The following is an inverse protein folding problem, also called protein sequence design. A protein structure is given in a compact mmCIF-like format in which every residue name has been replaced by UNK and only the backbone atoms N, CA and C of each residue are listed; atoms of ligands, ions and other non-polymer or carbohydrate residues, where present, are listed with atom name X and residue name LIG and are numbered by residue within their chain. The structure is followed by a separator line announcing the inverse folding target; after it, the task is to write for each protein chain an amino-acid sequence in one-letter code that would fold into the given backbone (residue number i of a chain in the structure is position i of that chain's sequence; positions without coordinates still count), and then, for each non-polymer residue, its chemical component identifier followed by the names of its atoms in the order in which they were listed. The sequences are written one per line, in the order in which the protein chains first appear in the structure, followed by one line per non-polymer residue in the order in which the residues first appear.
data_IF_487765297716
#
_entry.id   IF_487765297716
#
_cell.length_a   1.000
_cell.length_b   1.000
_cell.length_c   1.000
_cell.angle_alpha   90.00
_cell.angle_beta   90.00
_cell.angle_gamma   90.00
#
_symmetry.space_group_name_H-M   'P 1'
#
loop_
_entity.id
_entity.type
_entity.pdbx_description
1 polymer ?
#
# COMPACT_ATOMS: atom_id res chain seq x y z
N UNK A 1 5.52 7.06 -26.78
CA UNK A 1 4.75 5.19 -27.18
C UNK A 1 5.31 4.64 -25.93
N UNK A 2 4.23 4.13 -25.55
CA UNK A 2 4.38 3.18 -24.12
C UNK A 2 4.46 1.98 -24.65
N UNK A 3 5.69 1.12 -23.80
CA UNK A 3 5.73 -0.39 -24.19
C UNK A 3 5.20 -1.15 -23.72
N UNK A 4 4.28 -1.55 -24.38
CA UNK A 4 3.38 -2.88 -23.96
C UNK A 4 4.27 -3.64 -22.86
N UNK A 5 2.78 -3.66 -21.63
CA UNK A 5 3.98 -3.87 -20.52
C UNK A 5 4.31 -2.84 -19.58
N UNK A 6 4.66 -1.76 -20.13
CA UNK A 6 5.11 -0.38 -19.32
C UNK A 6 3.82 0.48 -19.01
N UNK A 7 2.52 0.04 -18.48
CA UNK A 7 1.54 1.03 -17.99
C UNK A 7 2.11 1.69 -16.81
N UNK A 8 2.35 3.51 -17.12
CA UNK A 8 2.84 3.99 -15.91
C UNK A 8 2.42 3.72 -14.37
N UNK A 9 1.26 3.31 -14.52
CA UNK A 9 0.45 2.66 -13.12
C UNK A 9 0.71 0.82 -12.81
N UNK A 10 1.58 0.28 -13.72
CA UNK A 10 1.89 -0.96 -13.23
C UNK A 10 3.10 -0.66 -12.33
N UNK A 11 4.43 -0.29 -12.59
CA UNK A 11 5.29 0.18 -11.63
C UNK A 11 4.95 1.01 -10.25
N UNK A 12 4.03 1.63 -10.34
CA UNK A 12 3.44 2.04 -8.89
C UNK A 12 3.02 0.98 -7.93
N UNK A 13 1.54 0.09 -8.87
CA UNK A 13 1.25 -1.21 -8.06
C UNK A 13 2.47 -2.05 -7.72
N UNK A 14 3.11 -2.30 -8.35
CA UNK A 14 4.36 -3.17 -8.21
C UNK A 14 5.38 -3.07 -7.29
N UNK A 15 5.53 -1.37 -6.93
CA UNK A 15 6.31 -1.17 -5.68
C UNK A 15 5.86 -1.04 -4.29
N UNK A 16 3.97 -0.64 -4.53
CA UNK A 16 2.95 -1.24 -3.49
C UNK A 16 3.13 -2.40 -3.10
N UNK A 17 2.83 -3.43 -4.12
CA UNK A 17 2.69 -5.28 -3.56
C UNK A 17 4.05 -5.21 -2.63
N UNK A 18 5.18 -4.97 -3.47
CA UNK A 18 6.47 -5.49 -3.35
C UNK A 18 7.01 -4.79 -1.57
N UNK A 19 6.45 -3.74 -1.38
CA UNK A 19 5.94 -2.98 0.35
C UNK A 19 5.21 -3.57 0.89
N UNK A 20 3.84 -4.12 0.66
CA UNK A 20 3.00 -4.96 1.36
C UNK A 20 3.76 -6.32 1.64
N UNK A 21 4.24 -7.18 0.73
CA UNK A 21 4.64 -8.20 1.09
C UNK A 21 5.75 -8.16 2.27
N UNK A 22 6.95 -6.92 2.08
CA UNK A 22 8.21 -7.13 2.77
C UNK A 22 7.70 -6.64 4.13
N UNK A 23 6.74 -5.72 4.32
CA UNK A 23 6.59 -5.24 5.66
C UNK A 23 5.57 -6.17 6.48
N UNK A 24 4.38 -6.74 6.16
CA UNK A 24 3.37 -7.73 6.62
C UNK A 24 3.55 -9.24 6.09
N UNK A 25 4.08 -9.90 5.25
CA UNK A 25 4.13 -10.63 4.64
C UNK A 25 5.59 -12.05 4.75
N UNK A 26 6.57 -11.59 4.25
CA UNK A 26 7.46 -12.02 4.47
C UNK A 26 8.01 -11.89 5.95
N UNK A 27 8.04 -13.33 6.11
CA UNK A 27 8.93 -14.01 7.83
C UNK A 27 7.62 -14.31 8.57
N UNK A 28 6.43 -13.86 7.96
CA UNK A 28 5.15 -14.31 9.03
C UNK A 28 3.94 -15.38 8.21
N UNK A 29 4.87 -15.62 7.26
CA UNK A 29 3.34 -16.52 6.26
C UNK A 29 2.66 -17.75 7.41
N UNK A 30 3.50 -18.24 8.05
CA UNK A 30 2.90 -19.26 8.93
C UNK A 30 2.50 -18.53 10.40
N UNK A 31 1.85 -17.42 10.39
CA UNK A 31 0.98 -16.54 12.02
C UNK A 31 -0.19 -16.89 11.08
N UNK A 32 -0.21 -16.63 9.74
CA UNK A 32 -1.68 -16.94 9.02
C UNK A 32 -2.31 -18.29 8.92
N UNK A 33 -3.35 -17.83 10.11
CA UNK A 33 -4.01 -19.61 10.10
C UNK A 33 -5.02 -19.76 8.99
N UNK A 34 -5.70 -18.98 8.18
CA UNK A 34 -6.14 -19.23 7.20
C UNK A 34 -6.47 -18.10 6.59
N UNK A 35 -7.24 -18.25 5.25
CA UNK A 35 -7.35 -17.10 4.09
C UNK A 35 -7.86 -15.98 4.56
N UNK A 36 -8.84 -16.26 4.99
CA UNK A 36 -9.27 -14.76 6.05
C UNK A 36 -8.80 -14.05 6.64
N UNK A 37 -8.17 -14.76 7.40
CA UNK A 37 -6.97 -14.08 8.57
C UNK A 37 -5.93 -13.18 7.67
N UNK A 38 -5.62 -13.59 6.66
CA UNK A 38 -4.58 -13.12 5.45
C UNK A 38 -5.34 -11.84 4.91
N UNK A 39 -6.74 -12.41 4.37
CA UNK A 39 -7.59 -10.95 3.64
C UNK A 39 -7.57 -10.00 4.75
N UNK A 40 -8.08 -10.30 5.99
CA UNK A 40 -8.24 -9.25 7.18
C UNK A 40 -6.73 -8.28 7.45
N UNK A 41 -5.93 -8.98 7.24
CA UNK A 41 -4.29 -8.29 7.76
C UNK A 41 -4.07 -7.58 6.65
N UNK A 42 -4.07 -8.08 5.33
CA UNK A 42 -3.75 -6.96 3.79
C UNK A 42 -4.94 -5.91 3.94
N UNK A 43 -6.23 -5.73 3.81
CA UNK A 43 -7.26 -4.88 4.49
C UNK A 43 -6.49 -3.62 5.68
N UNK A 44 -6.55 -4.38 6.69
CA UNK A 44 -5.89 -3.63 7.84
C UNK A 44 -4.85 -3.09 7.05
N UNK A 45 -3.89 -3.36 6.74
CA UNK A 45 -2.64 -2.75 5.96
C UNK A 45 -3.24 -1.75 5.44
N UNK A 46 -3.77 -1.81 4.22
CA UNK A 46 -4.34 -0.98 2.71
C UNK A 46 -4.78 0.42 3.92
N UNK A 47 -5.88 0.08 4.95
CA UNK A 47 -6.56 1.01 5.69
C UNK A 47 -5.32 2.12 6.61
N UNK A 48 -4.43 1.24 7.02
CA UNK A 48 -2.98 1.90 7.72
C UNK A 48 -2.36 2.61 6.29
N UNK A 49 -1.65 1.89 5.28
CA UNK A 49 -1.49 2.72 4.57
C UNK A 49 -1.79 4.51 4.04
N UNK A 50 -3.30 3.88 3.68
CA UNK A 50 -4.32 5.11 3.36
C UNK A 50 -4.94 6.18 4.01
N UNK A 51 -4.46 5.96 5.27
CA UNK A 51 -5.41 6.69 6.21
C UNK A 51 -4.15 7.15 7.28
N UNK A 52 -3.47 6.07 7.40
CA UNK A 52 -2.54 6.41 8.57
C UNK A 52 -1.08 6.64 8.79
N UNK A 53 -0.86 5.79 7.62
CA UNK A 53 1.06 6.34 7.06
C UNK A 53 1.79 8.00 6.41
N UNK A 54 2.25 8.53 7.94
CA UNK A 54 3.17 9.19 7.67
C UNK A 54 4.18 9.58 6.21
N UNK A 55 4.27 10.24 5.06
CA UNK A 55 4.56 10.40 4.54
C UNK A 55 5.73 11.64 4.25
N UNK A 56 7.04 11.70 4.35
CA UNK A 56 7.88 12.97 4.32
C UNK A 56 7.77 13.87 3.06
N UNK A 57 7.49 13.04 2.02
CA UNK A 57 6.90 13.76 0.78
C UNK A 57 5.62 14.64 0.56
N UNK A 58 4.94 13.58 1.58
CA UNK A 58 3.37 14.33 1.97
C UNK A 58 3.21 15.25 2.91
N UNK A 59 4.57 15.64 3.26
CA UNK A 59 5.06 17.01 4.37
C UNK A 59 4.02 16.33 5.70
N UNK A 60 4.32 15.24 5.89
CA UNK A 60 3.60 14.35 7.21
C UNK A 60 2.57 13.82 7.18
N UNK A 61 1.29 14.42 6.03
CA UNK A 61 -0.05 13.47 6.26
C UNK A 61 -0.04 12.39 5.34
N UNK A 62 -0.88 11.60 5.21
CA UNK A 62 -1.20 10.58 5.24
C UNK A 62 -2.04 10.60 3.72
N UNK A 63 -1.81 9.92 2.91
CA UNK A 63 -2.52 10.12 1.37
C UNK A 63 -4.14 10.39 1.22
N UNK A 64 -4.50 9.83 2.18
CA UNK A 64 -6.20 10.68 2.10
C UNK A 64 -5.60 12.17 2.72
N UNK A 65 -5.21 12.38 3.08
CA UNK A 65 -5.26 13.77 4.19
C UNK A 65 -4.50 14.52 2.93
N UNK A 66 -3.66 13.98 2.41
CA UNK A 66 -2.57 14.99 1.09
C UNK A 66 -3.98 15.20 0.27
N UNK A 67 -4.48 14.11 -0.31
CA UNK A 67 -6.09 14.26 -1.76
C UNK A 67 -6.63 14.94 -1.27
N UNK A 68 -7.51 15.32 0.06
CA UNK A 68 -8.21 16.52 0.88
C UNK A 68 -7.82 17.63 0.51
N UNK A 69 -6.64 17.83 1.46
CA UNK A 69 -5.92 19.18 1.26
C UNK A 69 -5.91 20.10 -0.24
N UNK A 70 -5.82 18.96 -1.36
CA UNK A 70 -5.58 19.64 -2.70
C UNK A 70 -7.24 20.08 -3.06
N UNK A 71 -8.03 20.00 -2.45
CA UNK A 71 -9.51 21.25 -2.95
C UNK A 71 -9.53 22.11 -1.61
N UNK A 72 -8.55 22.78 -0.99
CA UNK A 72 -8.76 23.70 -0.56
C UNK A 72 -7.65 24.73 -0.67
#
# INVERSE_FOLDING_TARGET
MSRKGNSPDNGMMESFFGILKSEMFYGLEKSYKSLDDLEQAITDYIFYNNNKRIKAKLKGLSPVQYRTKSFT
#
